data_IF_688570144369
#
_entry.id   IF_688570144369
#
_cell.length_a   1.000
_cell.length_b   1.000
_cell.length_c   1.000
_cell.angle_alpha   90.00
_cell.angle_beta   90.00
_cell.angle_gamma   90.00
#
_symmetry.space_group_name_H-M   'P 1'
#
loop_
_entity.id
_entity.type
_entity.pdbx_description
1 polymer ?
#
# COMPACT_ATOMS: atom_id res chain seq x y z
N UNK A 1 9.74 -26.34 -23.30
CA UNK A 1 9.85 -25.81 -22.13
C UNK A 1 8.58 -24.54 -22.31
N UNK A 2 7.60 -24.99 -21.60
CA UNK A 2 6.66 -23.62 -21.39
C UNK A 2 6.54 -22.58 -20.64
N UNK A 3 7.19 -21.64 -21.43
CA UNK A 3 7.68 -20.41 -20.92
C UNK A 3 6.75 -19.27 -20.39
N UNK A 4 6.18 -19.82 -19.56
CA UNK A 4 4.84 -19.14 -18.70
C UNK A 4 5.60 -17.66 -18.14
N UNK A 5 5.58 -16.68 -18.74
CA UNK A 5 5.78 -15.33 -18.41
C UNK A 5 5.27 -15.36 -16.55
N UNK A 6 6.91 -15.44 -15.54
CA UNK A 6 6.38 -14.97 -14.07
C UNK A 6 4.95 -13.75 -13.87
N UNK A 7 4.03 -14.17 -13.11
CA UNK A 7 3.10 -13.15 -12.58
C UNK A 7 3.50 -12.33 -12.60
N UNK A 8 2.81 -10.76 -12.90
CA UNK A 8 3.19 -9.54 -12.71
C UNK A 8 3.76 -8.86 -11.22
N UNK A 9 4.63 -8.45 -10.57
CA UNK A 9 5.16 -7.93 -9.49
C UNK A 9 4.86 -6.57 -9.32
N UNK A 10 4.46 -6.80 -7.62
CA UNK A 10 4.46 -4.98 -7.59
C UNK A 10 5.17 -4.90 -6.32
N UNK A 11 6.07 -3.98 -6.53
CA UNK A 11 7.35 -3.39 -5.44
C UNK A 11 6.60 -2.09 -4.15
N UNK A 12 6.67 -2.61 -3.00
CA UNK A 12 6.62 -1.44 -1.97
C UNK A 12 7.40 -0.86 -1.41
N UNK A 13 7.73 -0.16 -0.37
CA UNK A 13 8.59 0.34 0.45
C UNK A 13 7.60 0.66 1.74
N UNK A 14 7.72 0.62 2.40
CA UNK A 14 7.28 0.31 3.99
C UNK A 14 8.22 0.70 4.76
N UNK A 15 8.08 2.40 5.33
CA UNK A 15 8.68 2.52 6.54
C UNK A 15 7.77 2.55 7.97
N UNK A 16 8.45 2.24 8.75
CA UNK A 16 7.64 2.10 9.86
C UNK A 16 8.45 2.53 10.97
N UNK A 17 8.16 4.11 12.30
CA UNK A 17 8.78 4.46 13.34
C UNK A 17 7.63 4.86 14.48
N UNK A 18 8.20 5.23 15.52
CA UNK A 18 7.94 5.44 16.53
C UNK A 18 8.05 6.99 16.76
N UNK A 19 6.89 8.22 16.84
CA UNK A 19 6.85 8.90 16.81
C UNK A 19 6.59 9.52 18.36
N UNK A 20 7.15 10.13 18.95
CA UNK A 20 6.93 10.31 20.63
C UNK A 20 6.03 11.54 20.56
N UNK A 21 4.45 12.00 20.97
CA UNK A 21 3.18 12.74 20.75
C UNK A 21 3.31 13.39 22.10
N UNK A 22 2.66 14.49 22.86
CA UNK A 22 2.65 15.20 23.69
C UNK A 22 2.24 14.26 25.04
N UNK A 23 2.76 14.46 25.87
CA UNK A 23 2.02 13.74 27.52
C UNK A 23 3.34 12.24 27.64
N UNK A 24 4.57 12.39 26.78
CA UNK A 24 4.99 10.93 26.58
C UNK A 24 4.67 10.07 26.14
N UNK A 25 3.56 9.89 25.27
CA UNK A 25 3.04 8.92 24.68
C UNK A 25 3.75 8.39 23.68
N UNK A 26 4.07 7.76 22.95
CA UNK A 26 4.05 7.20 21.36
C UNK A 26 3.41 6.40 20.51
N UNK A 27 3.27 7.08 19.31
CA UNK A 27 2.28 6.93 17.98
C UNK A 27 3.31 6.29 16.95
N UNK A 28 2.67 5.25 17.22
CA UNK A 28 2.92 3.99 15.62
C UNK A 28 2.76 5.09 14.32
N UNK A 29 4.11 5.46 13.31
CA UNK A 29 3.54 5.76 12.51
C UNK A 29 4.32 5.15 10.61
N UNK A 30 3.59 5.15 9.85
CA UNK A 30 4.38 4.50 9.02
C UNK A 30 3.80 5.12 7.47
N UNK A 31 4.66 5.28 6.62
CA UNK A 31 4.56 5.13 5.19
C UNK A 31 4.72 4.52 4.03
N UNK A 32 3.26 3.96 3.53
CA UNK A 32 4.06 2.81 2.26
C UNK A 32 4.27 4.46 0.97
N UNK A 33 5.15 3.25 0.39
CA UNK A 33 5.90 4.01 -1.37
C UNK A 33 5.47 2.89 -2.45
N UNK A 34 4.53 3.30 -3.01
CA UNK A 34 4.84 2.63 -4.41
C UNK A 34 5.91 2.65 -5.86
N UNK A 35 7.03 1.71 -5.86
CA UNK A 35 8.13 2.00 -6.48
C UNK A 35 7.80 2.56 -8.06
N UNK A 36 6.92 1.91 -8.44
CA UNK A 36 7.26 2.28 -9.99
C UNK A 36 6.40 3.67 -9.89
N UNK A 37 5.68 3.94 -9.25
CA UNK A 37 5.43 4.99 -9.80
C UNK A 37 5.67 6.75 -8.82
N UNK A 38 6.39 6.16 -7.94
CA UNK A 38 6.67 7.31 -6.59
C UNK A 38 5.90 7.73 -5.52
N UNK A 39 4.13 7.02 -5.69
CA UNK A 39 3.18 7.23 -4.99
C UNK A 39 3.45 6.91 -3.55
N UNK A 40 3.45 8.29 -2.90
CA UNK A 40 3.44 7.94 -1.33
C UNK A 40 2.07 8.29 -0.21
N UNK A 41 1.51 7.51 0.72
CA UNK A 41 1.18 7.49 1.36
C UNK A 41 1.02 7.41 3.33
N UNK A 42 0.81 8.29 3.62
CA UNK A 42 0.93 7.88 5.69
C UNK A 42 0.10 7.02 5.74
N UNK A 43 0.14 6.02 7.03
CA UNK A 43 -0.86 5.47 7.88
C UNK A 43 -0.29 5.53 8.76
N UNK A 44 -1.28 5.25 10.16
CA UNK A 44 -1.21 5.32 11.63
C UNK A 44 -1.65 3.74 11.84
N UNK A 45 -2.01 3.16 11.29
CA UNK A 45 -2.62 1.64 11.62
C UNK A 45 -2.65 0.51 11.04
N UNK A 46 -2.55 -0.47 11.25
CA UNK A 46 -1.81 -1.54 9.89
C UNK A 46 -3.74 -1.94 9.29
N UNK A 47 -4.68 -1.62 9.58
CA UNK A 47 -5.49 -1.70 8.35
C UNK A 47 -5.84 -0.51 7.63
N UNK A 48 -5.74 0.32 7.85
CA UNK A 48 -4.95 1.52 7.21
C UNK A 48 -3.91 1.75 5.87
N UNK A 49 -2.92 0.72 6.06
CA UNK A 49 -1.68 0.04 5.27
C UNK A 49 -2.46 -0.94 4.25
N UNK A 50 -3.38 -1.63 4.77
CA UNK A 50 -3.57 -2.91 3.76
C UNK A 50 -4.89 -1.97 2.93
N UNK A 51 -5.50 -0.92 3.49
CA UNK A 51 -6.13 -0.65 2.43
C UNK A 51 -5.54 0.51 1.58
N UNK A 52 -4.41 0.71 1.62
CA UNK A 52 -3.58 1.65 0.64
C UNK A 52 -2.75 0.97 -0.31
N UNK A 53 -2.50 -0.25 0.28
CA UNK A 53 -1.67 -1.04 -0.55
C UNK A 53 -2.82 -1.54 -1.53
N UNK A 54 -3.38 -2.06 -1.66
CA UNK A 54 -4.78 -2.75 -2.06
C UNK A 54 -5.18 -1.24 -2.96
N UNK A 55 -5.69 -0.17 -2.84
CA UNK A 55 -5.82 0.74 -3.52
C UNK A 55 -4.47 1.19 -4.55
N UNK A 56 -3.88 0.82 -4.23
CA UNK A 56 -2.35 1.13 -5.37
C UNK A 56 -1.47 -0.02 -6.32
N UNK A 57 -2.48 -0.77 -6.00
CA UNK A 57 -2.80 -2.45 -6.87
C UNK A 57 -3.89 -1.80 -8.08
N UNK A 58 -2.95 -2.52 -9.41
CA UNK A 58 -3.86 -2.26 -10.36
C UNK A 58 -4.97 -2.91 -10.42
N UNK A 59 -5.97 -2.55 -11.32
CA UNK A 59 -7.21 -3.74 -10.98
C UNK A 59 -7.90 -4.01 -9.87
N UNK A 60 -7.46 -3.49 -8.21
CA UNK A 60 -8.30 -3.26 -7.70
C UNK A 60 -9.36 -2.29 -7.24
N UNK A 61 -10.01 -2.02 -7.80
CA UNK A 61 -11.28 -1.27 -8.20
C UNK A 61 -11.58 -1.14 -9.88
N UNK A 62 -11.70 -2.02 -10.51
CA UNK A 62 -12.84 -1.46 -11.60
C UNK A 62 -13.24 -3.05 -11.82
N UNK A 63 -14.29 -3.20 -10.91
CA UNK A 63 -15.63 -4.37 -11.50
C UNK A 63 -16.52 -2.96 -11.90
N UNK A 64 -16.26 -2.63 -13.24
CA UNK A 64 -17.50 -1.66 -14.10
C UNK A 64 -18.41 -2.78 -14.34
N UNK A 65 -19.47 -3.08 -13.64
CA UNK A 65 -21.00 -3.04 -13.76
C UNK A 65 -21.40 -2.87 -14.82
N UNK A 66 -21.20 -3.52 -16.02
CA UNK A 66 -21.79 -3.47 -17.67
C UNK A 66 -23.17 -4.79 -17.50
N UNK A 67 -23.77 -3.43 -17.24
CA UNK A 67 -25.37 -3.69 -17.49
C UNK A 67 -25.98 -4.78 -18.53
N UNK A 68 -26.06 -5.93 -18.57
CA UNK A 68 -27.48 -6.62 -19.50
C UNK A 68 -28.19 -6.94 -19.08
#
# INVERSE_FOLDING_TARGET
MDQSSPPPSHLFVIRIWAQEIEHGRTEWRGRVQYVPTGEVHYFREWPAMLALVQRMLPGSGEAVSGER
#
